data_IF_920139720014
#
_entry.id   IF_920139720014
#
_cell.length_a   1.000
_cell.length_b   1.000
_cell.length_c   1.000
_cell.angle_alpha   90.00
_cell.angle_beta   90.00
_cell.angle_gamma   90.00
#
_symmetry.space_group_name_H-M   'P 1'
#
loop_
_entity.id
_entity.type
_entity.pdbx_description
1 polymer ?
#
# COMPACT_ATOMS: atom_id res chain seq x y z
N UNK A 1 -10.80 7.57 4.63
CA UNK A 1 -9.34 8.49 5.33
C UNK A 1 -9.86 8.53 6.56
N UNK A 2 -8.49 8.95 7.54
CA UNK A 2 -8.60 9.02 9.31
C UNK A 2 -8.06 10.64 9.29
N UNK A 3 -8.94 11.37 10.40
CA UNK A 3 -8.33 12.87 10.89
C UNK A 3 -6.88 12.41 11.25
N UNK A 4 -5.85 13.23 11.32
CA UNK A 4 -4.67 12.80 11.77
C UNK A 4 -4.83 14.32 12.76
N UNK A 5 -3.07 13.42 13.73
CA UNK A 5 -2.79 14.34 14.76
C UNK A 5 -1.73 14.96 14.47
N UNK A 6 -0.94 14.70 12.88
CA UNK A 6 0.22 15.53 12.32
C UNK A 6 -0.38 16.78 12.04
N UNK A 7 0.53 17.72 12.75
CA UNK A 7 0.05 19.49 13.21
C UNK A 7 -0.50 19.76 12.37
N UNK A 8 0.56 19.94 10.94
CA UNK A 8 0.22 20.44 9.80
C UNK A 8 -0.15 20.28 8.49
N UNK A 9 -1.55 19.07 8.78
CA UNK A 9 -2.02 18.62 8.10
C UNK A 9 -3.36 17.62 8.68
N UNK A 10 -5.07 18.33 8.28
CA UNK A 10 -6.01 17.54 8.71
C UNK A 10 -5.97 16.15 8.31
N UNK A 11 -5.50 15.75 7.19
CA UNK A 11 -5.60 14.23 6.73
C UNK A 11 -4.62 13.48 6.07
N UNK A 12 -4.53 12.29 6.38
CA UNK A 12 -3.52 11.74 5.33
C UNK A 12 -3.93 10.21 5.28
N UNK A 13 -3.48 9.70 3.62
CA UNK A 13 -3.98 9.01 2.34
C UNK A 13 -2.92 8.53 2.29
N UNK A 14 -2.82 6.99 1.34
CA UNK A 14 -1.60 6.24 1.21
C UNK A 14 -2.27 5.96 -0.96
N UNK A 15 -2.11 6.51 -1.80
CA UNK A 15 -2.58 6.84 -3.21
C UNK A 15 -2.13 5.31 -3.81
N UNK A 16 -0.92 5.15 -3.32
CA UNK A 16 -0.09 4.36 -4.28
C UNK A 16 0.18 2.69 -2.92
N UNK A 17 0.32 1.92 -3.71
CA UNK A 17 0.69 0.60 -3.31
C UNK A 17 1.48 -0.18 -3.94
N UNK A 18 2.75 -0.76 -3.17
CA UNK A 18 3.62 -2.04 -4.11
C UNK A 18 4.99 -1.03 -4.48
N UNK A 19 5.67 -1.81 -4.44
CA UNK A 19 7.51 -1.33 -4.35
C UNK A 19 8.73 -2.18 -5.40
N UNK A 20 9.19 -1.89 -5.95
CA UNK A 20 10.66 -2.69 -6.53
C UNK A 20 11.50 -2.75 -5.74
N UNK A 21 12.10 -3.51 -5.10
CA UNK A 21 13.06 -4.16 -4.60
C UNK A 21 14.50 -3.79 -4.95
N UNK A 22 15.63 -2.69 -4.60
CA UNK A 22 16.53 -2.18 -5.06
C UNK A 22 17.56 -2.46 -5.08
N UNK A 23 17.48 -2.94 -2.98
CA UNK A 23 19.02 -3.12 -2.65
C UNK A 23 18.51 -3.77 -1.41
N UNK A 24 19.50 -4.32 -0.52
CA UNK A 24 19.37 -4.99 0.68
C UNK A 24 18.94 -4.59 1.66
N UNK A 25 18.60 -2.79 1.69
CA UNK A 25 17.98 -2.71 2.66
C UNK A 25 16.16 -2.63 2.86
N UNK A 26 15.79 -3.33 1.38
CA UNK A 26 14.58 -3.65 1.52
C UNK A 26 14.14 -5.07 2.59
N UNK A 27 14.92 -5.95 2.86
CA UNK A 27 15.21 -6.84 3.74
C UNK A 27 13.67 -6.96 4.82
N UNK A 28 13.86 -5.51 5.92
CA UNK A 28 13.17 -5.24 6.63
C UNK A 28 11.70 -4.35 6.42
N UNK A 29 11.51 -4.38 4.94
CA UNK A 29 10.63 -3.26 4.43
C UNK A 29 8.71 -3.78 5.70
N UNK A 30 8.44 -2.72 6.19
CA UNK A 30 7.44 -2.94 6.66
C UNK A 30 6.02 -3.05 6.63
N UNK A 31 6.33 -1.89 5.08
CA UNK A 31 5.33 -2.47 3.91
C UNK A 31 4.48 -3.84 3.12
N UNK A 32 6.09 -4.57 3.06
CA UNK A 32 5.81 -5.76 2.82
C UNK A 32 5.05 -6.49 3.48
N UNK A 33 5.13 -6.49 4.98
CA UNK A 33 4.40 -7.25 5.94
C UNK A 33 2.98 -6.74 5.94
N UNK A 34 2.70 -5.45 5.97
CA UNK A 34 1.28 -4.54 5.84
C UNK A 34 0.94 -4.85 4.75
N UNK A 35 1.34 -5.29 3.77
CA UNK A 35 0.71 -5.87 2.64
C UNK A 35 -0.08 -7.18 2.38
N UNK A 36 0.78 -7.91 2.75
CA UNK A 36 0.58 -9.34 3.39
C UNK A 36 -0.41 -9.14 4.13
N UNK A 37 -0.55 -8.99 5.24
CA UNK A 37 -1.67 -9.04 5.97
C UNK A 37 -2.82 -9.00 5.53
N UNK A 38 -2.88 -7.25 4.93
CA UNK A 38 -4.23 -7.14 4.73
C UNK A 38 -4.69 -7.28 2.81
N UNK A 39 -4.06 -8.26 2.30
CA UNK A 39 -4.15 -8.95 1.26
C UNK A 39 -5.80 -9.30 0.97
N UNK A 40 -6.07 -9.35 1.65
CA UNK A 40 -7.34 -10.24 2.09
C UNK A 40 -8.98 -8.74 1.94
N UNK A 41 -8.59 -8.15 2.74
CA UNK A 41 -8.94 -6.88 3.34
C UNK A 41 -9.15 -5.84 2.48
N UNK A 42 -8.04 -5.54 1.43
CA UNK A 42 -8.50 -4.81 0.02
C UNK A 42 -9.30 -5.52 -1.00
N UNK A 43 -9.70 -6.35 -1.45
CA UNK A 43 -10.76 -7.10 -2.24
C UNK A 43 -11.62 -6.38 -1.86
N UNK A 44 -12.48 -5.72 -3.30
CA UNK A 44 -13.38 -4.99 -2.86
C UNK A 44 -13.68 -3.41 -2.45
N UNK A 45 -12.42 -3.13 -1.78
CA UNK A 45 -12.49 -2.21 -1.04
C UNK A 45 -11.68 -0.56 -2.02
N UNK A 46 -12.42 0.22 -1.67
CA UNK A 46 -11.66 1.40 -2.61
C UNK A 46 -10.26 1.81 -2.59
N UNK A 47 -9.54 1.65 -1.31
CA UNK A 47 -8.60 2.11 -1.20
C UNK A 47 -7.35 1.70 -2.01
N UNK A 48 -7.63 0.36 -2.76
CA UNK A 48 -6.40 0.52 -4.02
C UNK A 48 -7.33 -0.13 -5.24
N UNK A 49 -7.46 0.31 -6.56
CA UNK A 49 -8.18 -0.37 -7.46
C UNK A 49 -8.00 -1.36 -8.07
N UNK A 50 -7.08 -2.34 -7.50
CA UNK A 50 -7.08 -3.60 -7.76
C UNK A 50 -6.77 -4.78 -6.18
N UNK A 51 -7.29 -6.24 -6.50
CA UNK A 51 -6.78 -6.79 -5.28
C UNK A 51 -5.54 -6.90 -4.74
N UNK A 52 -5.32 -6.81 -3.30
CA UNK A 52 -3.62 -6.15 -2.97
C UNK A 52 -3.19 -7.45 -2.79
N UNK A 53 -4.05 -8.75 -3.24
CA UNK A 53 -3.78 -10.29 -3.18
C UNK A 53 -2.22 -10.36 -4.36
N UNK A 54 -1.86 -10.36 -5.30
CA UNK A 54 -0.86 -9.75 -5.99
C UNK A 54 0.15 -9.28 -5.86
N UNK A 55 0.46 -8.23 -4.41
CA UNK A 55 1.50 -7.10 -4.68
C UNK A 55 2.39 -7.89 -3.52
N UNK A 56 2.36 -9.09 -3.06
CA UNK A 56 3.71 -9.60 -2.69
C UNK A 56 3.46 -10.89 -2.57
N UNK A 57 4.78 -11.51 -2.93
CA UNK A 57 4.83 -13.26 -2.84
C UNK A 57 5.63 -13.45 -1.65
N UNK A 58 5.11 -15.01 -1.00
CA UNK A 58 6.28 -15.30 0.22
C UNK A 58 7.90 -16.14 -0.90
N UNK A 59 8.79 -15.58 0.08
CA UNK A 59 10.30 -15.92 -0.06
C UNK A 59 10.61 -16.38 1.07
N UNK A 60 10.99 -17.79 1.44
CA UNK A 60 11.65 -18.15 2.51
C UNK A 60 10.69 -17.59 3.69
N UNK A 61 9.62 -17.84 3.82
CA UNK A 61 8.90 -17.35 4.46
C UNK A 61 7.74 -15.93 4.80
N UNK A 62 9.13 -15.04 4.29
CA UNK A 62 8.77 -13.78 4.18
C UNK A 62 8.28 -12.88 2.90
N UNK A 63 7.07 -11.89 3.30
CA UNK A 63 6.62 -11.55 1.98
C UNK A 63 7.70 -10.45 1.17
N UNK A 64 7.61 -10.62 0.09
CA UNK A 64 8.82 -9.87 -0.71
C UNK A 64 8.07 -9.16 -2.03
N UNK A 65 7.85 -7.92 -2.00
CA UNK A 65 7.01 -7.13 -2.77
C UNK A 65 7.35 -8.00 -4.18
N UNK A 66 6.16 -7.87 -5.16
CA UNK A 66 6.50 -8.39 -6.34
C UNK A 66 6.73 -7.08 -7.48
N UNK A 67 7.41 -6.28 -7.10
CA UNK A 67 7.74 -5.20 -7.97
C UNK A 67 6.40 -4.35 -8.81
N UNK A 68 5.65 -4.59 -8.59
CA UNK A 68 4.10 -4.00 -9.56
C UNK A 68 3.96 -3.25 -8.52
N UNK A 69 3.68 -1.45 -9.29
CA UNK A 69 3.15 -0.57 -8.54
C UNK A 69 1.73 -0.48 -9.11
N UNK A 70 1.01 -0.05 -8.06
CA UNK A 70 -0.23 0.26 -8.32
C UNK A 70 -1.35 1.40 -7.76
N UNK A 71 -2.05 2.15 -7.98
CA UNK A 71 -2.82 3.52 -8.28
C UNK A 71 -3.99 3.85 -7.44
N UNK A 72 -4.54 4.08 -6.44
CA UNK A 72 -6.06 4.01 -6.29
C UNK A 72 -6.45 4.92 -6.65
N UNK A 73 -7.82 4.69 -6.92
CA UNK A 73 -9.02 4.66 -7.94
C UNK A 73 -8.64 6.38 -8.20
N UNK A 74 -9.20 7.30 -8.53
CA UNK A 74 -9.24 8.64 -9.12
C UNK A 74 -9.94 9.86 -8.03
N UNK A 75 -10.97 8.98 -7.43
CA UNK A 75 -11.67 9.79 -6.39
C UNK A 75 -10.71 9.57 -5.37
N UNK A 76 -9.90 8.84 -4.98
CA UNK A 76 -9.35 8.76 -3.53
C UNK A 76 -7.99 9.39 -4.32
N UNK A 77 -7.10 9.07 -5.39
CA UNK A 77 -6.29 9.43 -5.11
C UNK A 77 -6.29 11.54 -5.34
N UNK A 78 -7.22 12.09 -5.72
CA UNK A 78 -7.77 13.44 -6.01
C UNK A 78 -8.19 13.72 -4.38
N UNK A 79 -8.22 13.05 -3.55
CA UNK A 79 -9.27 13.25 -2.66
C UNK A 79 -8.71 14.56 -1.58
N UNK A 80 -7.52 15.21 -1.56
CA UNK A 80 -7.22 16.34 -0.69
C UNK A 80 -6.85 17.22 -1.21
N UNK A 81 -7.51 17.77 -3.04
CA UNK A 81 -7.85 18.70 -3.62
C UNK A 81 -8.86 19.03 -3.61
N UNK A 82 -10.00 18.61 -2.66
CA UNK A 82 -11.42 18.83 -2.63
C UNK A 82 -11.44 18.67 -1.35
#
# INVERSE_FOLDING_TARGET
MGETAIEWTQRSWNPIVGCTVVSPGCTNCYAMAIAERFKHVYVGRPFVGAPAEAMTRKVNGKPVWTGQLRLAPERTLLEPLR
#
